data_IF_987237129834
#
_entry.id   IF_987237129834
#
_cell.length_a   1.000
_cell.length_b   1.000
_cell.length_c   1.000
_cell.angle_alpha   90.00
_cell.angle_beta   90.00
_cell.angle_gamma   90.00
#
_symmetry.space_group_name_H-M   'P 1'
#
loop_
_entity.id
_entity.type
_entity.pdbx_description
1 polymer ?
#
# COMPACT_ATOMS: atom_id res chain seq x y z
N UNK A 1 -12.10 -5.95 2.99
CA UNK A 1 -10.81 -4.67 2.90
C UNK A 1 -9.99 -4.10 1.59
N UNK A 2 -10.43 -4.12 0.57
CA UNK A 2 -9.49 -3.64 -0.86
C UNK A 2 -9.59 -2.16 -0.39
N UNK A 3 -8.46 -1.61 -1.06
CA UNK A 3 -8.11 -0.40 -0.87
C UNK A 3 -8.11 0.69 0.68
N UNK A 4 -8.28 -0.72 1.70
CA UNK A 4 -7.44 -0.42 2.84
C UNK A 4 -6.11 -0.45 3.11
N UNK A 5 -5.46 0.61 3.93
CA UNK A 5 -4.19 0.82 4.14
C UNK A 5 -3.91 0.51 5.44
N UNK A 6 -3.17 -0.97 5.50
CA UNK A 6 -3.43 -1.53 6.92
C UNK A 6 -1.68 -1.41 7.53
N UNK A 7 -1.17 -1.98 8.66
CA UNK A 7 0.08 -2.20 9.24
C UNK A 7 0.53 -3.63 9.30
N UNK A 8 1.32 -4.10 8.86
CA UNK A 8 2.26 -5.37 8.53
C UNK A 8 3.48 -5.46 9.02
N UNK A 9 3.81 -6.43 9.76
CA UNK A 9 5.09 -6.64 9.90
C UNK A 9 6.24 -6.42 9.01
N UNK A 10 7.45 -5.91 8.64
CA UNK A 10 8.12 -6.48 7.49
C UNK A 10 9.80 -6.06 8.12
N UNK A 11 10.21 -6.92 7.77
CA UNK A 11 10.03 -8.42 6.73
C UNK A 11 9.40 -9.02 7.80
N UNK A 12 8.80 -9.94 6.68
CA UNK A 12 8.33 -10.95 7.34
C UNK A 12 8.99 -11.93 8.09
N UNK A 13 10.31 -12.25 7.45
CA UNK A 13 10.90 -13.65 7.52
C UNK A 13 11.33 -13.78 9.39
N UNK A 14 11.62 -12.13 9.61
CA UNK A 14 12.29 -11.49 10.82
C UNK A 14 11.55 -11.24 11.55
N UNK A 15 10.81 -12.18 13.09
CA UNK A 15 10.00 -11.44 14.12
C UNK A 15 10.55 -10.64 14.56
N UNK A 16 11.93 -11.17 14.83
CA UNK A 16 12.31 -10.21 16.34
C UNK A 16 13.00 -8.67 15.35
N UNK A 17 13.30 -8.69 14.64
CA UNK A 17 13.64 -7.00 13.75
C UNK A 17 12.19 -6.30 13.00
N UNK A 18 11.01 -7.01 13.05
CA UNK A 18 10.18 -6.89 12.14
C UNK A 18 9.35 -5.39 12.68
N UNK A 19 9.96 -4.51 11.85
CA UNK A 19 9.32 -2.83 12.17
C UNK A 19 7.55 -3.09 11.55
N UNK A 20 6.30 -2.30 11.95
CA UNK A 20 5.11 -2.05 11.44
C UNK A 20 5.21 -1.16 10.42
N UNK A 21 4.61 -1.70 9.09
CA UNK A 21 4.86 -0.83 7.67
C UNK A 21 3.76 -1.00 7.49
N UNK A 22 3.29 0.04 6.66
CA UNK A 22 2.08 0.61 5.76
C UNK A 22 2.46 -0.29 4.77
N UNK A 23 0.93 -0.80 4.08
CA UNK A 23 0.50 -1.31 3.21
C UNK A 23 -1.02 -1.34 2.58
N UNK A 24 -0.70 -0.98 1.11
CA UNK A 24 -2.18 -0.60 0.52
C UNK A 24 -2.48 -2.54 0.25
N UNK A 25 -3.86 -2.57 0.79
CA UNK A 25 -4.81 -3.94 0.56
C UNK A 25 -5.33 -4.03 -1.09
N UNK A 26 -4.43 -5.06 -2.24
CA UNK A 26 -4.92 -4.58 -3.35
C UNK A 26 -6.13 -5.92 -4.09
N UNK A 27 -5.99 -6.72 -3.06
CA UNK A 27 -7.45 -7.78 -3.31
C UNK A 27 -7.12 -8.70 -1.91
N UNK A 28 -7.74 -9.09 -1.73
CA UNK A 28 -8.78 -10.13 -0.83
C UNK A 28 -9.32 -11.40 -0.92
N UNK A 29 -8.68 -12.19 -0.03
CA UNK A 29 -9.14 -14.21 -0.38
C UNK A 29 -9.56 -14.58 0.85
N UNK A 30 -9.98 -15.16 1.36
CA UNK A 30 -10.65 -15.84 2.28
C UNK A 30 -9.74 -15.67 3.73
N UNK A 31 -8.28 -16.49 3.69
CA UNK A 31 -7.40 -16.15 4.43
C UNK A 31 -6.66 -15.40 4.13
N UNK A 32 -6.10 -14.68 2.80
CA UNK A 32 -5.28 -13.64 2.65
C UNK A 32 -5.63 -12.32 2.00
N UNK A 33 -4.38 -11.78 1.72
CA UNK A 33 -4.59 -10.17 1.21
C UNK A 33 -3.25 -10.02 0.38
N UNK A 34 -3.07 -9.80 -0.44
CA UNK A 34 -1.85 -9.10 -1.60
C UNK A 34 -1.83 -7.45 -1.12
N UNK A 35 -0.87 -7.07 -0.74
CA UNK A 35 -0.58 -6.17 -0.09
C UNK A 35 0.34 -5.44 -1.27
N UNK A 36 0.51 -4.32 -1.80
CA UNK A 36 1.35 -3.53 -1.83
C UNK A 36 2.31 -2.36 -1.41
N UNK A 37 3.56 -2.78 -0.77
CA UNK A 37 4.17 -1.66 -0.07
C UNK A 37 4.12 -0.58 -0.13
N UNK A 38 4.35 0.39 0.93
CA UNK A 38 4.33 1.92 1.00
C UNK A 38 5.13 2.05 2.29
N UNK A 39 6.06 2.94 0.88
CA UNK A 39 7.76 3.60 1.90
C UNK A 39 7.47 5.07 1.63
N UNK A 40 8.01 5.82 2.80
CA UNK A 40 8.31 7.03 2.89
C UNK A 40 9.23 7.79 2.03
N UNK A 41 10.42 6.88 1.22
CA UNK A 41 11.08 7.52 0.20
C UNK A 41 10.79 7.97 -0.67
N UNK A 42 9.88 8.78 -1.35
CA UNK A 42 9.47 9.02 -2.17
C UNK A 42 10.33 9.41 -3.36
N UNK A 43 10.09 9.07 -4.65
CA UNK A 43 11.02 9.95 -5.75
C UNK A 43 10.99 11.16 -6.12
N UNK A 44 11.85 11.34 -6.76
CA UNK A 44 11.54 12.93 -8.00
C UNK A 44 10.65 13.28 -8.67
N UNK A 45 10.90 11.47 -9.16
CA UNK A 45 9.57 11.31 -9.71
C UNK A 45 9.36 10.02 -10.27
N UNK A 46 7.66 9.87 -9.84
CA UNK A 46 7.01 8.42 -10.17
C UNK A 46 7.19 7.67 -11.36
N UNK A 47 7.37 6.60 -11.38
CA UNK A 47 7.33 5.77 -12.70
C UNK A 47 6.09 5.14 -12.33
N UNK A 48 5.31 4.59 -13.60
CA UNK A 48 4.26 3.66 -13.87
C UNK A 48 4.38 2.54 -13.17
N UNK A 49 5.12 2.15 -12.07
CA UNK A 49 4.58 1.11 -11.13
C UNK A 49 4.64 1.79 -9.94
N UNK A 50 4.27 3.33 -9.22
CA UNK A 50 4.60 3.84 -8.27
C UNK A 50 3.20 4.86 -8.31
N UNK A 51 2.39 5.23 -7.31
CA UNK A 51 1.95 5.86 -7.03
C UNK A 51 2.25 6.65 -5.77
N UNK A 52 2.29 8.06 -5.84
CA UNK A 52 3.28 8.83 -4.87
C UNK A 52 1.38 9.68 -3.93
N UNK A 53 1.86 9.62 -2.84
CA UNK A 53 1.00 10.21 -1.87
C UNK A 53 0.92 11.45 -0.83
N UNK A 54 1.37 12.45 -1.69
CA UNK A 54 1.76 13.52 -0.85
C UNK A 54 0.60 14.27 -0.27
N UNK A 55 1.29 14.71 0.80
CA UNK A 55 0.47 15.15 2.28
C UNK A 55 -0.79 16.74 1.57
N UNK A 56 -0.28 17.09 0.59
CA UNK A 56 -1.37 17.77 -0.40
C UNK A 56 -2.51 17.78 -1.05
N UNK A 57 -2.21 16.16 -1.42
CA UNK A 57 -3.42 15.15 -2.34
C UNK A 57 -4.14 14.99 -1.71
N UNK A 58 -5.74 15.64 -2.74
CA UNK A 58 -7.37 15.16 -2.11
C UNK A 58 -6.92 14.21 -1.44
N UNK A 59 -7.65 13.93 -0.37
CA UNK A 59 -7.76 12.82 0.64
C UNK A 59 -6.82 11.94 1.05
N UNK A 60 -5.92 12.78 1.61
CA UNK A 60 -4.36 12.31 2.36
C UNK A 60 -4.89 12.05 3.50
N UNK A 61 -5.98 12.82 4.32
CA UNK A 61 -6.02 12.52 5.50
C UNK A 61 -6.61 11.44 5.70
N UNK A 62 -7.52 10.29 4.90
CA UNK A 62 -8.07 9.37 4.93
C UNK A 62 -7.34 8.27 4.85
N UNK A 63 -6.49 8.35 4.52
CA UNK A 63 -4.93 7.37 4.23
C UNK A 63 -4.53 6.80 5.34
N UNK A 64 -4.70 7.70 6.58
CA UNK A 64 -4.05 7.31 7.70
C UNK A 64 -2.49 7.55 8.02
N UNK A 65 -1.88 7.89 6.50
CA UNK A 65 -0.28 7.81 6.53
C UNK A 65 0.20 9.37 7.56
N UNK A 66 1.14 9.75 7.68
CA UNK A 66 1.48 10.80 8.26
C UNK A 66 2.30 11.47 7.77
N UNK A 67 3.02 10.67 6.47
CA UNK A 67 4.02 11.82 5.88
C UNK A 67 3.96 11.58 4.68
N UNK A 68 4.57 12.10 3.53
CA UNK A 68 4.55 11.97 2.06
C UNK A 68 4.83 10.37 1.77
N UNK A 69 4.17 9.72 0.74
CA UNK A 69 4.33 8.28 1.02
C UNK A 69 3.93 8.03 -0.65
N UNK A 70 4.95 7.07 -0.96
CA UNK A 70 4.61 5.96 -1.90
C UNK A 70 4.28 4.71 -2.09
N UNK A 71 3.28 4.59 -2.99
CA UNK A 71 2.90 2.80 -2.57
C UNK A 71 3.56 2.24 -4.32
N UNK A 72 4.09 1.58 -3.91
CA UNK A 72 5.32 0.35 -4.46
C UNK A 72 4.46 -0.65 -5.33
N UNK A 73 3.45 -0.63 -6.55
CA UNK A 73 2.86 -1.08 -6.71
C UNK A 73 3.54 -2.56 -7.49
N UNK A 74 5.24 -2.44 -8.18
CA UNK A 74 5.65 -3.47 -8.43
C UNK A 74 6.72 -4.51 -7.13
N UNK A 75 5.82 -4.01 -5.85
CA UNK A 75 6.47 -4.77 -4.68
C UNK A 75 5.53 -5.09 -4.12
N UNK A 76 4.78 -6.18 -4.48
CA UNK A 76 3.45 -7.09 -3.94
C UNK A 76 4.26 -8.48 -2.86
N UNK A 77 3.60 -8.74 -2.02
CA UNK A 77 3.65 -9.88 -1.54
C UNK A 77 1.75 -10.47 -0.90
N UNK A 78 1.45 -11.72 -0.58
CA UNK A 78 0.36 -12.39 -0.24
C UNK A 78 0.54 -12.54 1.33
N UNK A 79 -0.17 -12.48 1.74
CA UNK A 79 0.30 -12.55 3.36
C UNK A 79 -1.02 -12.75 4.13
N UNK A 80 -0.95 -13.51 5.30
CA UNK A 80 -2.34 -13.84 6.10
C UNK A 80 -2.84 -12.82 6.72
N UNK A 81 -4.25 -12.82 6.39
CA UNK A 81 -4.91 -11.34 7.17
C UNK A 81 -4.21 -11.61 8.31
N UNK A 82 -4.29 -12.59 9.06
CA UNK A 82 -3.97 -12.29 10.60
C UNK A 82 -2.33 -11.56 10.66
N UNK A 83 -1.95 -12.04 10.18
CA UNK A 83 -0.79 -10.71 10.02
C UNK A 83 -1.19 -9.10 9.89
N UNK A 84 -2.06 -8.88 10.13
CA UNK A 84 -2.41 -7.72 10.09
C UNK A 84 -2.69 -7.18 10.81
N UNK A 85 -1.92 -5.70 11.83
CA UNK A 85 -1.86 -5.76 12.86
C UNK A 85 -2.87 -4.76 13.50
N UNK A 86 -3.31 -3.80 12.14
CA UNK A 86 -4.20 -3.04 12.49
C UNK A 86 -4.61 -2.18 11.04
N UNK A 87 -5.48 -1.28 10.76
CA UNK A 87 -6.01 -0.12 9.99
C UNK A 87 -5.49 1.18 10.42
N UNK A 88 -5.12 1.80 9.23
CA UNK A 88 -4.66 2.86 9.28
C UNK A 88 -5.99 4.09 8.83
N UNK A 89 -6.34 3.43 7.14
CA UNK A 89 -7.22 4.03 6.63
C UNK A 89 -7.48 3.60 5.65
N UNK A 90 -7.87 4.04 4.78
CA UNK A 90 -8.18 3.73 3.00
C UNK A 90 -7.98 5.31 1.96
N UNK A 91 -7.50 4.42 0.53
CA UNK A 91 -7.13 4.81 -0.53
C UNK A 91 -8.60 5.81 -0.86
N UNK A 92 -8.62 6.41 -1.47
CA UNK A 92 -9.70 7.30 -1.74
C UNK A 92 -9.91 8.64 -3.07
N UNK A 93 -10.85 8.51 -3.70
CA UNK A 93 -10.64 9.33 -4.26
C UNK A 93 -10.08 9.10 -5.87
N UNK A 94 -9.24 10.01 -6.79
CA UNK A 94 -8.22 10.05 -8.01
C UNK A 94 -7.07 9.11 -7.32
N UNK A 95 -6.65 8.89 -6.38
CA UNK A 95 -5.89 7.97 -5.54
C UNK A 95 -5.99 6.50 -6.20
N UNK A 96 -7.62 6.31 -5.75
CA UNK A 96 -7.99 4.73 -6.35
C UNK A 96 -7.75 4.69 -7.90
N UNK A 97 -7.90 5.85 -8.32
CA UNK A 97 -8.31 5.12 -9.87
C UNK A 97 -6.70 5.41 -10.20
N UNK A 98 -6.03 6.35 -9.95
CA UNK A 98 -4.28 5.94 -10.22
C UNK A 98 -3.72 4.92 -10.02
N UNK A 99 -4.03 4.28 -8.44
CA UNK A 99 -3.95 3.24 -8.59
C UNK A 99 -4.10 2.14 -9.27
N UNK A 100 -5.44 1.92 -9.67
CA UNK A 100 -5.88 1.47 -10.55
C UNK A 100 -5.85 0.69 -12.01
N UNK A 101 -5.63 2.19 -12.71
CA UNK A 101 -4.71 1.89 -14.24
C UNK A 101 -3.42 1.68 -13.96
N UNK A 102 -2.37 1.42 -13.02
CA UNK A 102 -1.52 1.30 -12.70
C UNK A 102 -1.11 0.08 -12.75
N UNK A 103 -2.15 -0.50 -11.60
CA UNK A 103 -1.98 -1.68 -11.65
C UNK A 103 -2.40 -2.65 -12.78
N UNK A 104 -3.53 -2.48 -13.52
CA UNK A 104 -3.71 -2.56 -15.14
C UNK A 104 -2.95 -2.56 -16.26
N UNK A 105 -2.03 -1.75 -16.34
CA UNK A 105 -1.04 -1.49 -17.36
C UNK A 105 0.15 -2.62 -16.64
N UNK A 106 0.65 -2.84 -15.56
CA UNK A 106 1.56 -3.06 -14.86
C UNK A 106 1.77 -4.70 -14.78
N UNK A 107 -0.05 -5.56 -15.14
CA UNK A 107 0.08 -6.60 -14.68
C UNK A 107 -0.59 -7.28 -15.96
N UNK A 108 -0.62 -6.54 -16.94
CA UNK A 108 -0.71 -6.77 -18.26
C UNK A 108 0.14 -7.83 -18.91
N UNK A 109 -0.24 -8.73 -19.74
CA UNK A 109 1.23 -10.10 -20.56
C UNK A 109 1.07 -10.12 -21.80
#
# INVERSE_FOLDING_TARGET
MKGKIVLVPFPFTDLTAAKLRPALVIHESERDVIIAFISSKVPTKSSESEVVIAKGRQGFEKTGLKTDSVIRLDKVATVLKELIVGELGELVGDMVQEVNAKLTKIMQT
#
